data_IF_937342247323
#
_entry.id   IF_937342247323
#
_cell.length_a   1.000
_cell.length_b   1.000
_cell.length_c   1.000
_cell.angle_alpha   90.00
_cell.angle_beta   90.00
_cell.angle_gamma   90.00
#
_symmetry.space_group_name_H-M   'P 1'
#
loop_
_entity.id
_entity.type
_entity.pdbx_description
1 polymer ?
#
# COMPACT_ATOMS: atom_id res chain seq x y z
N UNK A 1 36.20 -56.24 47.82
CA UNK A 1 35.42 -55.33 47.83
C UNK A 1 35.51 -53.49 47.12
N UNK A 2 36.42 -53.65 46.92
CA UNK A 2 37.24 -52.49 45.65
C UNK A 2 36.67 -52.75 44.35
N UNK A 3 36.35 -54.03 43.58
CA UNK A 3 36.23 -53.42 42.03
C UNK A 3 34.35 -53.13 42.37
N UNK A 4 33.72 -53.43 43.03
CA UNK A 4 32.42 -52.80 43.24
C UNK A 4 32.37 -51.32 43.40
N UNK A 5 33.32 -50.84 43.98
CA UNK A 5 33.13 -49.23 44.10
C UNK A 5 33.87 -48.48 42.96
N UNK A 6 34.60 -49.23 42.39
CA UNK A 6 35.11 -48.37 40.55
C UNK A 6 34.17 -48.73 39.91
N UNK A 7 32.81 -49.40 39.65
CA UNK A 7 32.25 -49.92 38.43
C UNK A 7 30.77 -48.63 39.15
N UNK A 8 30.63 -47.85 40.20
CA UNK A 8 29.78 -47.74 40.41
C UNK A 8 30.05 -46.00 39.80
N UNK A 9 31.19 -45.89 40.03
CA UNK A 9 31.81 -44.56 40.14
C UNK A 9 31.71 -44.36 38.58
N UNK A 10 32.65 -45.38 37.85
CA UNK A 10 32.72 -45.19 36.53
C UNK A 10 31.05 -44.83 35.35
N UNK A 11 29.88 -45.65 35.73
CA UNK A 11 28.67 -45.95 35.41
C UNK A 11 28.11 -44.13 35.95
N UNK A 12 28.13 -43.63 37.18
CA UNK A 12 27.67 -42.46 37.40
C UNK A 12 28.64 -41.46 36.55
N UNK A 13 29.86 -41.27 36.39
CA UNK A 13 30.48 -40.48 35.53
C UNK A 13 29.77 -40.44 33.90
N UNK A 14 29.53 -41.59 33.60
CA UNK A 14 29.07 -41.80 31.77
C UNK A 14 27.51 -40.97 32.09
N UNK A 15 27.19 -41.45 32.93
CA UNK A 15 25.29 -40.96 33.08
C UNK A 15 25.43 -38.99 33.36
N UNK A 16 26.20 -38.63 34.39
CA UNK A 16 26.84 -37.22 34.26
C UNK A 16 27.26 -36.87 32.90
N UNK A 17 27.61 -37.19 32.19
CA UNK A 17 28.32 -36.94 30.65
C UNK A 17 26.82 -36.91 29.62
N UNK A 18 26.05 -38.14 29.66
CA UNK A 18 25.42 -38.22 28.77
C UNK A 18 23.78 -37.10 29.03
N UNK A 19 23.89 -36.44 30.45
CA UNK A 19 23.09 -35.54 31.14
C UNK A 19 23.56 -34.22 30.34
N UNK A 20 25.11 -34.09 30.46
CA UNK A 20 25.36 -32.50 30.34
C UNK A 20 25.15 -32.49 28.74
N UNK A 21 25.80 -33.45 27.70
CA UNK A 21 25.57 -33.78 26.15
C UNK A 21 24.39 -33.10 25.60
N UNK A 22 23.05 -34.19 26.29
CA UNK A 22 21.97 -33.85 26.09
C UNK A 22 21.11 -32.02 26.62
N UNK A 23 21.62 -32.11 27.75
CA UNK A 23 21.26 -30.02 27.96
C UNK A 23 22.33 -29.28 27.26
N UNK A 24 23.15 -29.38 26.22
CA UNK A 24 24.10 -28.81 25.49
C UNK A 24 23.53 -28.61 24.34
N UNK A 25 22.52 -30.04 23.71
CA UNK A 25 22.11 -29.72 22.10
C UNK A 25 20.75 -29.40 22.84
N UNK A 26 19.80 -29.46 23.68
CA UNK A 26 18.89 -28.73 23.94
C UNK A 26 18.75 -27.75 24.21
N UNK A 27 20.12 -27.08 24.86
CA UNK A 27 20.46 -25.39 24.36
C UNK A 27 20.63 -25.27 23.18
N UNK A 28 21.52 -25.57 22.23
CA UNK A 28 21.70 -25.29 21.28
C UNK A 28 21.03 -25.19 20.10
N UNK A 29 19.92 -26.18 20.23
CA UNK A 29 18.81 -26.20 19.55
C UNK A 29 18.05 -25.19 19.55
N UNK A 30 17.66 -24.47 20.96
CA UNK A 30 16.76 -23.93 22.01
C UNK A 30 17.75 -22.33 20.80
N UNK A 31 18.72 -22.05 21.14
CA UNK A 31 19.39 -20.88 20.57
C UNK A 31 19.38 -20.73 19.11
N UNK A 32 19.52 -21.91 18.34
CA UNK A 32 19.07 -22.31 16.99
C UNK A 32 17.66 -21.16 16.44
N UNK A 33 17.31 -22.09 17.26
CA UNK A 33 15.30 -21.63 16.82
C UNK A 33 15.23 -20.23 17.27
N UNK A 34 15.45 -19.97 18.37
CA UNK A 34 15.24 -18.82 18.72
C UNK A 34 15.53 -17.51 17.50
N UNK A 35 16.88 -17.25 17.08
CA UNK A 35 17.46 -17.03 15.82
C UNK A 35 16.97 -17.08 14.72
N UNK A 36 16.12 -18.01 14.85
CA UNK A 36 15.29 -18.03 13.24
C UNK A 36 13.71 -17.25 13.58
N UNK A 37 13.23 -17.14 14.65
CA UNK A 37 12.32 -16.24 14.78
C UNK A 37 12.82 -15.23 14.80
N UNK A 38 13.77 -14.12 15.01
CA UNK A 38 14.43 -13.57 15.67
C UNK A 38 14.51 -12.80 13.64
N UNK A 39 15.04 -13.81 12.92
CA UNK A 39 15.50 -13.20 11.51
C UNK A 39 13.97 -12.97 10.49
N UNK A 40 13.06 -14.32 10.97
CA UNK A 40 11.73 -14.15 10.28
C UNK A 40 11.28 -13.11 10.59
N UNK A 41 11.12 -12.64 12.33
CA UNK A 41 10.62 -11.28 12.40
C UNK A 41 10.82 -9.96 12.16
N UNK A 42 12.65 -9.91 11.38
CA UNK A 42 13.15 -8.91 11.43
C UNK A 42 12.55 -8.58 9.74
N UNK A 43 12.43 -9.47 8.64
CA UNK A 43 11.97 -9.63 7.73
C UNK A 43 10.61 -9.31 7.81
N UNK A 44 9.74 -10.19 8.28
CA UNK A 44 8.47 -9.45 8.29
C UNK A 44 8.17 -7.76 8.80
N UNK A 45 9.17 -7.05 9.35
CA UNK A 45 8.59 -5.95 9.76
C UNK A 45 9.17 -5.20 8.52
N UNK A 46 10.41 -5.37 8.00
CA UNK A 46 10.92 -5.04 7.20
C UNK A 46 9.99 -4.65 5.75
N UNK A 47 9.05 -6.22 5.46
CA UNK A 47 8.08 -6.42 4.76
C UNK A 47 6.88 -5.03 4.81
N UNK A 48 6.40 -5.18 6.06
CA UNK A 48 5.19 -4.34 6.81
C UNK A 48 6.14 -2.56 6.13
N UNK A 49 7.38 -2.81 6.59
CA UNK A 49 7.60 -0.86 6.05
C UNK A 49 7.19 -0.68 4.60
N UNK A 50 8.00 -1.61 4.15
CA UNK A 50 7.77 -1.37 2.57
C UNK A 50 6.67 -1.06 2.14
N UNK A 51 5.55 -2.04 2.40
CA UNK A 51 4.39 -2.35 2.06
C UNK A 51 3.49 -0.58 2.61
N UNK A 52 4.02 -0.15 3.71
CA UNK A 52 3.26 0.92 4.28
C UNK A 52 3.95 1.98 3.47
N UNK A 53 5.24 2.08 3.08
CA UNK A 53 5.71 3.64 2.34
C UNK A 53 5.29 3.31 0.68
N UNK A 54 4.85 2.49 0.05
CA UNK A 54 4.12 2.01 -0.99
C UNK A 54 2.91 2.57 -1.03
N UNK A 55 2.16 2.31 -0.09
CA UNK A 55 0.59 2.92 0.31
C UNK A 55 0.70 4.30 0.25
N UNK A 56 1.33 4.56 1.35
CA UNK A 56 2.00 5.75 1.74
C UNK A 56 2.34 7.14 0.59
N UNK A 57 2.91 6.22 -0.39
CA UNK A 57 3.71 6.91 -1.47
C UNK A 57 2.54 7.57 -2.46
N UNK A 58 1.50 7.20 -2.43
CA UNK A 58 0.60 7.64 -3.57
C UNK A 58 -0.02 8.57 -3.08
N UNK A 59 -0.48 9.40 -4.58
CA UNK A 59 -0.72 10.64 -4.06
C UNK A 59 -2.57 10.52 -4.23
N UNK A 60 -3.41 10.64 -3.26
CA UNK A 60 -5.05 11.14 -3.32
C UNK A 60 -5.40 12.03 -3.98
N UNK A 61 -6.27 11.87 -4.83
CA UNK A 61 -7.03 13.19 -5.75
C UNK A 61 -8.44 13.04 -5.56
N UNK A 62 -9.39 13.87 -5.01
CA UNK A 62 -10.39 14.23 -5.36
C UNK A 62 -11.05 14.93 -6.98
N UNK A 63 -11.85 14.20 -7.06
CA UNK A 63 -11.79 14.85 -8.89
C UNK A 63 -12.97 15.78 -8.38
N UNK A 64 -13.27 16.02 -7.77
CA UNK A 64 -14.72 17.15 -7.46
C UNK A 64 -14.30 18.69 -7.37
N UNK A 65 -12.94 18.62 -7.18
CA UNK A 65 -12.07 19.94 -7.31
C UNK A 65 -11.38 20.31 -8.75
N UNK A 66 -11.71 19.32 -9.61
CA UNK A 66 -10.99 19.98 -11.06
C UNK A 66 -12.35 19.43 -11.72
N UNK A 67 -13.75 19.47 -11.18
CA UNK A 67 -14.82 19.58 -12.44
C UNK A 67 -15.51 20.65 -12.12
N UNK A 68 -15.68 21.49 -13.27
CA UNK A 68 -16.47 22.43 -13.41
C UNK A 68 -18.06 21.99 -14.10
N UNK A 69 -19.25 22.04 -13.37
CA UNK A 69 -20.35 21.99 -14.05
C UNK A 69 -21.09 23.19 -14.15
N UNK A 70 -21.18 23.45 -15.75
CA UNK A 70 -22.17 24.41 -15.86
C UNK A 70 -23.36 24.32 -16.25
N UNK A 71 -24.71 25.12 -16.06
CA UNK A 71 -26.02 24.99 -16.78
C UNK A 71 -26.28 25.88 -17.58
N UNK A 72 -27.05 25.09 -18.39
CA UNK A 72 -27.47 25.99 -19.38
C UNK A 72 -29.04 25.93 -19.64
N UNK A 73 -29.71 26.85 -20.23
CA UNK A 73 -31.40 26.94 -19.88
C UNK A 73 -32.16 27.37 -18.86
N UNK A 74 -33.28 26.80 -18.74
CA UNK A 74 -34.52 27.16 -18.53
C UNK A 74 -35.14 25.81 -17.40
N UNK A 75 -35.22 26.49 -16.41
CA UNK A 75 -35.82 25.37 -15.53
C UNK A 75 -37.12 24.27 -16.26
N UNK A 76 -36.99 23.20 -16.43
CA UNK A 76 -37.37 21.94 -16.50
C UNK A 76 -37.03 21.65 -18.08
N UNK A 77 -35.34 21.96 -18.62
CA UNK A 77 -35.52 22.28 -19.98
C UNK A 77 -33.92 22.69 -19.88
N UNK A 78 -33.00 22.59 -18.81
CA UNK A 78 -31.70 22.63 -19.06
C UNK A 78 -30.85 21.88 -18.87
N UNK A 79 -29.85 22.09 -19.40
CA UNK A 79 -28.68 21.01 -19.67
C UNK A 79 -27.62 21.24 -18.80
N UNK A 80 -26.88 20.27 -18.27
CA UNK A 80 -25.69 20.62 -17.85
C UNK A 80 -24.77 20.00 -18.34
N UNK A 81 -23.25 20.65 -18.30
CA UNK A 81 -22.21 20.46 -19.01
C UNK A 81 -21.01 20.09 -18.40
N UNK A 82 -20.12 19.15 -18.27
CA UNK A 82 -18.95 19.36 -16.88
C UNK A 82 -17.82 19.58 -18.41
N UNK A 83 -17.13 20.23 -17.32
CA UNK A 83 -15.41 20.39 -17.53
C UNK A 83 -14.48 20.04 -17.33
N UNK A 84 -13.47 19.56 -17.04
CA UNK A 84 -12.27 19.03 -16.29
C UNK A 84 -10.91 20.00 -16.36
N UNK A 85 -10.62 20.66 -15.86
CA UNK A 85 -9.41 21.24 -15.52
C UNK A 85 -8.06 20.59 -15.49
N UNK A 86 -7.75 19.55 -16.26
CA UNK A 86 -7.03 18.84 -16.40
C UNK A 86 -5.38 19.30 -16.61
N UNK A 87 -5.00 20.89 -17.01
CA UNK A 87 -4.31 21.91 -15.98
C UNK A 87 -3.93 22.43 -15.06
N UNK A 88 -4.89 22.36 -14.24
CA UNK A 88 -5.20 22.64 -12.69
C UNK A 88 -4.50 20.86 -11.82
N UNK A 89 -5.34 20.49 -12.17
CA UNK A 89 -4.75 18.72 -11.38
C UNK A 89 -3.46 18.30 -12.30
N UNK A 90 -2.72 18.82 -13.34
CA UNK A 90 -1.31 18.37 -13.51
C UNK A 90 -0.70 19.30 -12.68
N UNK A 91 -0.60 20.48 -12.74
CA UNK A 91 0.20 21.50 -11.67
C UNK A 91 0.17 21.17 -10.07
N UNK A 92 -0.99 20.53 -9.81
CA UNK A 92 -1.20 20.30 -8.17
C UNK A 92 -0.48 18.93 -8.07
N UNK A 93 -0.40 17.16 -9.19
CA UNK A 93 0.46 16.86 -9.24
C UNK A 93 1.46 17.28 -9.27
N UNK A 94 2.10 17.72 -10.06
CA UNK A 94 3.82 17.87 -10.62
C UNK A 94 4.44 18.79 -9.03
N UNK A 95 4.01 19.37 -8.82
CA UNK A 95 3.78 20.21 -7.70
C UNK A 95 5.34 20.94 -7.65
N UNK A 96 6.19 20.09 -6.76
CA UNK A 96 7.80 19.96 -6.80
C UNK A 96 8.86 19.20 -7.32
N UNK A 97 7.54 18.38 -8.30
CA UNK A 97 8.73 16.95 -8.67
C UNK A 97 9.28 17.44 -9.75
N UNK A 98 10.71 17.22 -9.95
CA UNK A 98 11.81 17.35 -11.19
C UNK A 98 11.77 16.30 -11.49
N UNK A 99 11.47 14.99 -11.73
CA UNK A 99 11.46 13.66 -12.38
C UNK A 99 10.66 14.17 -13.74
N UNK A 100 11.14 13.89 -14.81
CA UNK A 100 10.50 13.61 -15.92
C UNK A 100 9.79 12.50 -16.28
N UNK A 101 9.93 11.57 -16.16
CA UNK A 101 9.36 9.94 -16.26
C UNK A 101 8.11 10.48 -15.40
N UNK A 102 8.00 10.63 -14.27
CA UNK A 102 6.64 11.14 -13.41
C UNK A 102 5.85 12.41 -13.81
N UNK A 103 6.95 13.24 -14.34
CA UNK A 103 5.55 14.57 -15.08
C UNK A 103 5.00 14.15 -15.94
N UNK A 104 4.93 13.20 -17.08
CA UNK A 104 5.15 12.58 -18.37
C UNK A 104 3.83 11.88 -17.64
N UNK A 105 3.81 10.64 -16.63
CA UNK A 105 2.65 10.24 -15.92
C UNK A 105 1.95 10.73 -15.69
N UNK A 106 2.24 11.92 -14.51
CA UNK A 106 1.47 12.44 -14.27
C UNK A 106 0.23 13.82 -15.53
N UNK A 107 0.84 14.27 -16.99
CA UNK A 107 0.34 14.72 -17.50
C UNK A 107 -0.35 13.74 -18.34
N UNK A 108 -0.35 12.42 -18.48
CA UNK A 108 -1.01 11.44 -18.90
C UNK A 108 -2.43 11.37 -18.15
N UNK A 109 -2.16 11.06 -17.36
CA UNK A 109 -3.89 10.81 -16.47
C UNK A 109 -4.38 12.10 -16.01
N UNK A 110 -3.48 13.03 -16.45
CA UNK A 110 -4.48 14.52 -15.96
C UNK A 110 -5.20 14.85 -17.30
N UNK A 111 -4.92 14.32 -18.32
CA UNK A 111 -5.33 14.14 -19.86
C UNK A 111 -6.51 13.24 -20.14
N UNK A 112 -6.37 12.44 -19.71
CA UNK A 112 -7.10 11.23 -19.36
C UNK A 112 -8.53 11.50 -18.49
N UNK A 113 -8.89 12.25 -17.72
CA UNK A 113 -9.46 12.45 -16.91
C UNK A 113 -11.18 13.05 -17.85
N UNK A 114 -12.32 12.29 -17.74
CA UNK A 114 -12.94 12.93 -17.98
C UNK A 114 -14.48 12.66 -17.34
N UNK A 115 -15.13 14.06 -17.70
CA UNK A 115 -16.36 13.99 -16.21
C UNK A 115 -17.52 13.98 -17.33
N UNK A 116 -18.63 13.26 -17.19
CA UNK A 116 -19.87 13.35 -17.92
C UNK A 116 -21.20 13.45 -16.89
N UNK A 117 -22.28 13.88 -17.30
CA UNK A 117 -23.74 13.77 -17.07
C UNK A 117 -24.66 13.21 -17.79
N UNK A 118 -25.07 12.16 -17.68
CA UNK A 118 -26.55 11.46 -18.04
C UNK A 118 -27.86 12.34 -17.90
N UNK A 119 -28.15 13.25 -17.57
CA UNK A 119 -29.60 13.69 -16.72
C UNK A 119 -29.79 14.96 -17.90
N UNK A 120 -30.57 14.67 -18.84
CA UNK A 120 -31.29 15.86 -19.30
C UNK A 120 -32.51 16.64 -18.65
N UNK A 121 -32.89 17.60 -19.40
CA UNK A 121 -34.00 18.42 -18.86
C UNK A 121 -34.41 18.23 -16.88
N UNK A 122 -33.14 19.30 -16.19
CA UNK A 122 -32.84 19.42 -15.35
C UNK A 122 -33.94 20.87 -14.53
N UNK A 123 -34.21 20.35 -13.89
CA UNK A 123 -35.50 21.40 -12.64
C UNK A 123 -34.40 21.96 -11.89
N UNK A 124 -34.77 23.13 -11.31
CA UNK A 124 -34.54 23.37 -9.55
C UNK A 124 -34.43 22.17 -8.49
N UNK A 125 -33.53 22.36 -7.97
CA UNK A 125 -33.75 21.30 -7.03
C UNK A 125 -33.65 19.58 -7.27
N UNK A 126 -33.35 19.68 -8.15
CA UNK A 126 -32.35 17.82 -9.26
C UNK A 126 -30.99 17.59 -8.53
N UNK A 127 -31.48 16.89 -8.21
CA UNK A 127 -29.72 15.85 -7.50
C UNK A 127 -29.16 15.83 -8.87
N UNK A 128 -28.05 15.99 -9.33
CA UNK A 128 -27.16 15.34 -10.62
C UNK A 128 -25.76 14.35 -10.05
N UNK A 129 -25.97 12.90 -10.67
CA UNK A 129 -24.77 12.61 -10.71
C UNK A 129 -23.80 13.02 -11.96
N UNK A 130 -22.54 13.20 -11.35
CA UNK A 130 -21.24 13.52 -12.13
C UNK A 130 -20.36 12.07 -12.11
N UNK A 131 -20.92 11.41 -13.44
CA UNK A 131 -19.65 10.19 -13.35
C UNK A 131 -17.89 10.60 -14.39
N UNK A 132 -17.36 10.05 -13.42
CA UNK A 132 -15.80 10.84 -13.71
C UNK A 132 -14.89 9.06 -14.67
N UNK A 133 -14.48 9.18 -15.26
CA UNK A 133 -13.94 8.14 -16.50
C UNK A 133 -12.47 8.83 -16.23
N UNK A 134 -11.43 7.63 -16.23
CA UNK A 134 -9.83 7.88 -16.05
C UNK A 134 -9.22 6.30 -16.86
N UNK A 135 -8.24 6.67 -17.62
CA UNK A 135 -7.28 5.78 -17.64
C UNK A 135 -6.72 5.12 -16.27
N UNK A 136 -7.15 3.30 -15.78
CA UNK A 136 -6.69 3.12 -14.85
C UNK A 136 -5.31 3.01 -14.91
N UNK A 137 -4.99 2.55 -16.36
CA UNK A 137 -3.09 2.52 -16.30
C UNK A 137 -2.09 3.31 -15.88
N UNK A 138 -2.83 4.49 -16.58
CA UNK A 138 -1.82 5.77 -16.22
C UNK A 138 -2.00 6.50 -14.95
N UNK A 139 -3.05 6.24 -13.94
CA UNK A 139 -3.25 6.25 -12.47
C UNK A 139 -2.32 5.68 -12.02
N UNK A 140 -2.37 4.51 -12.43
CA UNK A 140 -1.20 3.31 -11.78
C UNK A 140 0.56 4.00 -11.71
N UNK A 141 0.59 3.88 -13.04
CA UNK A 141 1.88 4.76 -14.03
C UNK A 141 2.33 5.67 -13.03
N UNK A 142 1.38 6.73 -12.46
CA UNK A 142 1.39 8.27 -12.29
C UNK A 142 1.52 7.99 -10.66
N UNK A 143 1.44 6.74 -9.51
CA UNK A 143 1.19 6.57 -8.68
C UNK A 143 -0.22 7.17 -7.98
N UNK A 144 -1.45 8.01 -8.69
CA UNK A 144 -2.38 8.47 -8.16
C UNK A 144 -3.20 7.64 -8.07
N UNK A 145 -4.13 7.82 -6.49
CA UNK A 145 -5.53 7.07 -6.36
C UNK A 145 -6.42 8.44 -6.61
N UNK A 146 -7.53 7.58 -6.97
CA UNK A 146 -8.82 8.55 -7.35
C UNK A 146 -9.39 8.31 -6.01
N UNK A 147 -10.30 9.09 -5.25
CA UNK A 147 -11.19 9.06 -4.68
C UNK A 147 -12.55 9.13 -5.03
N UNK A 148 -13.33 7.83 -5.05
CA UNK A 148 -14.52 7.92 -5.14
C UNK A 148 -15.82 7.33 -4.32
#
# INVERSE_FOLDING_TARGET
>A
MWRRIRKIEEGNSQNMKEIIDRTKNTAEKMVKDRSSYIVVAAVMVCFVIVLAAWIMGKKHIDPQYYITVTYNGINGYASAECSVDSEKLYKTLAGKEVNMEKLTAYRKFADSLEAHIEKSDISNGDKLTVYVEYDTQAAADSGVRVAG
#
